data_IF_613910718008
#
_entry.id   IF_613910718008
#
_cell.length_a   1.000
_cell.length_b   1.000
_cell.length_c   1.000
_cell.angle_alpha   90.00
_cell.angle_beta   90.00
_cell.angle_gamma   90.00
#
_symmetry.space_group_name_H-M   'P 1'
#
loop_
_entity.id
_entity.type
_entity.pdbx_description
1 polymer ?
#
# COMPACT_ATOMS: atom_id res chain seq x y z
N UNK A 1 -23.64 31.31 -43.87
CA UNK A 1 -24.39 30.51 -42.49
C UNK A 1 -23.08 29.67 -42.09
N UNK A 2 -22.28 29.85 -41.25
CA UNK A 2 -21.23 29.04 -40.65
C UNK A 2 -21.38 28.15 -39.71
N UNK A 3 -20.80 27.31 -39.91
CA UNK A 3 -21.02 26.30 -38.96
C UNK A 3 -20.11 26.44 -37.34
N UNK A 4 -20.95 26.30 -36.52
CA UNK A 4 -20.24 26.41 -35.31
C UNK A 4 -20.18 25.27 -34.61
N UNK A 5 -19.99 24.00 -34.32
CA UNK A 5 -19.41 23.24 -33.92
C UNK A 5 -18.62 23.27 -32.55
N UNK A 6 -19.21 23.58 -31.03
CA UNK A 6 -18.97 23.52 -30.14
C UNK A 6 -18.49 21.87 -29.37
N UNK A 7 -17.10 21.79 -29.33
CA UNK A 7 -16.14 21.08 -28.92
C UNK A 7 -16.39 21.48 -27.25
N UNK A 8 -17.22 20.41 -26.80
CA UNK A 8 -17.36 20.68 -25.10
C UNK A 8 -16.02 20.02 -24.76
N UNK A 9 -14.83 20.79 -24.71
CA UNK A 9 -13.60 20.78 -23.48
C UNK A 9 -14.05 20.33 -22.11
N UNK A 10 -14.33 18.61 -21.19
CA UNK A 10 -14.50 18.82 -20.63
C UNK A 10 -13.41 19.29 -19.38
N UNK A 11 -13.44 20.14 -18.78
CA UNK A 11 -12.20 20.80 -17.50
C UNK A 11 -12.19 19.34 -16.62
N UNK A 12 -11.55 19.00 -16.48
CA UNK A 12 -11.32 17.59 -15.63
C UNK A 12 -10.90 19.04 -14.36
N UNK A 13 -11.49 19.74 -12.97
CA UNK A 13 -10.70 19.80 -11.88
C UNK A 13 -9.62 19.06 -11.87
N UNK A 14 -8.34 19.61 -11.01
CA UNK A 14 -7.18 18.94 -10.35
C UNK A 14 -7.19 17.71 -9.51
N UNK A 15 -8.28 16.92 -9.87
CA UNK A 15 -8.71 15.77 -8.87
C UNK A 15 -7.22 15.57 -7.94
N UNK A 16 -7.13 15.33 -6.80
CA UNK A 16 -6.05 15.10 -5.86
C UNK A 16 -5.44 13.94 -5.98
N UNK A 17 -4.58 12.75 -7.07
CA UNK A 17 -4.31 11.87 -6.82
C UNK A 17 -3.41 11.68 -5.87
N UNK A 18 -3.78 10.68 -4.70
CA UNK A 18 -3.11 9.90 -3.62
C UNK A 18 -1.86 8.95 -4.23
N UNK A 19 -2.19 8.31 -5.44
CA UNK A 19 -1.46 6.92 -6.10
C UNK A 19 0.16 7.04 -5.72
N UNK A 20 0.69 6.21 -5.47
CA UNK A 20 2.36 6.21 -5.17
C UNK A 20 2.08 6.90 -3.60
N UNK A 21 1.50 7.43 -2.90
CA UNK A 21 1.84 8.12 -1.84
C UNK A 21 1.56 7.18 -0.44
N UNK A 22 2.32 7.29 0.67
CA UNK A 22 2.04 6.81 1.74
C UNK A 22 1.01 7.87 2.89
N UNK A 23 -0.10 7.03 3.41
CA UNK A 23 -0.91 7.84 4.58
C UNK A 23 -0.80 7.14 5.65
N UNK A 24 -0.48 7.86 6.52
CA UNK A 24 -0.48 7.51 7.93
C UNK A 24 -1.60 8.03 8.57
N UNK A 25 -1.95 6.72 9.24
CA UNK A 25 -3.06 7.37 10.05
C UNK A 25 -2.67 8.20 11.17
N UNK A 26 -3.53 9.00 11.15
CA UNK A 26 -3.49 10.21 12.53
C UNK A 26 -4.15 9.44 14.17
N UNK A 27 -3.16 9.58 15.05
CA UNK A 27 -3.03 9.01 16.54
C UNK A 27 -4.61 8.94 16.60
N UNK A 28 -5.68 8.53 17.21
CA UNK A 28 -7.04 9.10 17.36
C UNK A 28 -8.18 9.48 16.33
N UNK A 29 -7.93 9.11 15.21
CA UNK A 29 -8.94 9.79 14.22
C UNK A 29 -8.70 8.44 13.28
N UNK A 30 -7.99 7.52 13.38
CA UNK A 30 -8.51 6.17 12.47
C UNK A 30 -8.70 5.20 13.46
N UNK A 31 -9.85 4.15 13.46
CA UNK A 31 -10.06 3.33 14.29
C UNK A 31 -9.98 1.94 13.33
N UNK A 32 -9.75 0.86 14.76
CA UNK A 32 -9.68 -0.59 14.30
C UNK A 32 -8.73 -1.06 13.75
N UNK A 33 -8.64 -1.98 12.37
CA UNK A 33 -7.28 -2.31 11.63
C UNK A 33 -6.59 -1.29 11.10
N UNK A 34 -7.05 0.01 10.53
CA UNK A 34 -6.15 0.89 10.17
C UNK A 34 -5.21 2.17 11.19
N UNK A 35 -5.33 1.50 12.35
CA UNK A 35 -5.34 2.74 13.51
C UNK A 35 -3.49 2.69 13.55
N UNK A 36 -3.14 3.90 13.27
CA UNK A 36 -1.40 3.70 13.44
C UNK A 36 -0.95 2.94 12.15
N UNK A 37 -1.38 2.51 11.26
CA UNK A 37 -1.33 1.96 9.54
C UNK A 37 -0.56 3.00 9.35
N UNK A 38 0.75 2.79 8.27
CA UNK A 38 1.11 3.39 7.14
C UNK A 38 0.83 2.26 5.75
N UNK A 39 -0.28 2.81 4.92
CA UNK A 39 -1.21 2.65 3.98
C UNK A 39 0.06 3.33 2.49
N UNK A 40 0.38 2.13 1.68
CA UNK A 40 0.92 2.70 0.40
C UNK A 40 -0.32 2.67 -0.52
N UNK A 41 -0.77 3.34 -0.98
CA UNK A 41 -2.01 3.88 -2.03
C UNK A 41 -0.96 3.28 -3.38
N UNK A 42 -1.78 2.43 -3.58
CA UNK A 42 -1.26 1.48 -5.20
C UNK A 42 -1.96 2.32 -5.94
N UNK A 43 -3.58 2.17 -5.84
CA UNK A 43 -3.99 3.04 -6.81
C UNK A 43 -5.52 4.11 -6.30
N UNK A 44 -5.57 5.23 -7.04
CA UNK A 44 -6.43 6.37 -6.56
C UNK A 44 -7.45 6.68 -8.03
N UNK A 45 -8.58 6.19 -7.78
CA UNK A 45 -9.57 6.45 -8.99
C UNK A 45 -10.62 7.46 -8.03
N UNK A 46 -11.76 7.93 -9.32
CA UNK A 46 -12.49 8.83 -9.27
C UNK A 46 -13.73 7.67 -8.81
N UNK A 47 -13.52 6.20 -8.84
CA UNK A 47 -14.54 5.22 -8.19
C UNK A 47 -14.16 4.54 -6.88
N UNK A 48 -12.85 5.09 -6.32
CA UNK A 48 -12.34 4.73 -5.07
C UNK A 48 -10.76 4.75 -5.02
N UNK A 49 -10.17 4.02 -4.13
CA UNK A 49 -8.98 3.81 -3.48
C UNK A 49 -8.62 2.60 -2.78
N UNK A 50 -6.93 2.03 -3.71
CA UNK A 50 -6.83 0.52 -3.22
C UNK A 50 -5.08 1.01 -2.46
N UNK A 51 -5.27 0.49 -1.47
CA UNK A 51 -3.76 0.61 -0.94
C UNK A 51 -3.24 -0.64 0.27
N UNK A 52 -2.12 -0.34 0.51
CA UNK A 52 -1.95 -1.58 1.20
C UNK A 52 -1.18 -1.00 2.60
N UNK A 53 -1.56 -1.92 3.70
CA UNK A 53 -0.66 -1.72 4.71
C UNK A 53 0.56 -1.87 4.98
N UNK A 54 1.18 -1.85 5.18
CA UNK A 54 2.98 -2.18 5.41
C UNK A 54 3.91 -2.16 6.31
N UNK A 55 3.40 -1.81 7.73
CA UNK A 55 3.74 -1.64 8.42
C UNK A 55 3.33 -2.30 9.68
N UNK A 56 2.69 -3.47 9.34
CA UNK A 56 1.95 -4.58 10.35
C UNK A 56 2.11 -6.07 10.14
N UNK A 57 3.68 -6.06 10.30
CA UNK A 57 3.60 -7.97 10.32
C UNK A 57 2.22 -8.92 11.00
N UNK A 58 2.24 -10.04 9.93
CA UNK A 58 1.65 -11.10 10.82
C UNK A 58 2.59 -12.37 10.89
N UNK A 59 1.71 -12.80 12.41
CA UNK A 59 2.43 -14.52 12.20
C UNK A 59 2.52 -15.20 11.24
N UNK A 60 2.38 -14.97 9.95
CA UNK A 60 1.98 -16.00 9.52
C UNK A 60 3.43 -15.07 7.69
N UNK A 61 4.21 -16.35 7.56
CA UNK A 61 5.12 -16.55 6.63
C UNK A 61 5.04 -16.57 5.78
N UNK A 62 5.71 -16.88 4.59
CA UNK A 62 5.27 -16.91 3.12
C UNK A 62 5.75 -18.36 2.92
N UNK A 63 6.82 -19.18 3.56
CA UNK A 63 6.18 -20.81 3.76
C UNK A 63 4.67 -21.43 4.22
N UNK A 64 4.33 -20.65 5.57
CA UNK A 64 3.21 -21.43 5.75
C UNK A 64 1.96 -20.83 4.39
N UNK A 65 2.00 -19.58 4.11
CA UNK A 65 1.24 -19.32 3.04
C UNK A 65 1.15 -19.92 1.37
N UNK A 66 2.41 -20.29 1.20
CA UNK A 66 2.56 -21.38 0.21
C UNK A 66 2.36 -22.77 0.10
N UNK A 67 1.96 -23.04 1.46
CA UNK A 67 1.64 -24.36 1.74
C UNK A 67 0.47 -24.81 1.58
N UNK A 68 -0.28 -23.61 2.17
CA UNK A 68 -1.66 -23.37 1.92
C UNK A 68 -2.22 -23.60 0.59
N UNK A 69 -1.72 -23.37 -0.42
CA UNK A 69 -1.68 -23.19 -1.60
C UNK A 69 -1.28 -24.03 -2.23
N UNK A 70 -0.72 -24.56 -1.80
CA UNK A 70 -0.10 -26.33 -2.55
C UNK A 70 1.11 -25.66 -3.35
N UNK A 71 1.83 -24.68 -3.53
CA UNK A 71 3.34 -24.59 -3.84
C UNK A 71 4.43 -25.13 -3.25
N UNK A 72 5.31 -25.60 -3.64
CA UNK A 72 6.61 -25.99 -2.41
C UNK A 72 7.55 -24.74 -3.01
N UNK A 73 7.80 -23.89 -2.01
CA UNK A 73 8.80 -23.40 -2.15
C UNK A 73 10.28 -24.18 -1.76
N UNK A 74 10.92 -24.26 -2.92
CA UNK A 74 12.58 -24.91 -2.70
C UNK A 74 13.17 -24.20 -1.91
N UNK A 75 12.81 -22.95 -1.73
CA UNK A 75 14.36 -21.50 -1.35
C UNK A 75 13.91 -21.56 -0.14
N UNK A 76 14.55 -21.82 1.09
CA UNK A 76 14.83 -21.45 2.17
C UNK A 76 14.86 -20.36 2.61
N UNK A 77 15.51 -19.40 2.10
CA UNK A 77 15.88 -18.05 3.02
C UNK A 77 14.52 -16.96 2.87
N UNK A 78 13.34 -17.59 1.68
CA UNK A 78 12.16 -17.24 1.59
C UNK A 78 11.17 -17.33 2.12
N UNK A 79 10.94 -18.71 2.52
CA UNK A 79 10.04 -19.10 3.43
C UNK A 79 9.70 -18.28 4.87
N UNK A 80 11.07 -17.51 5.61
CA UNK A 80 11.00 -17.31 6.98
C UNK A 80 10.33 -15.65 6.20
N UNK A 81 9.98 -15.67 5.63
CA UNK A 81 9.68 -13.86 5.04
C UNK A 81 8.50 -14.12 5.57
N UNK A 82 7.94 -12.85 6.58
CA UNK A 82 6.77 -12.47 6.93
C UNK A 82 5.73 -11.95 5.94
N UNK A 83 4.82 -12.07 6.47
CA UNK A 83 3.40 -11.82 5.71
C UNK A 83 2.80 -10.56 6.41
N UNK A 84 2.55 -9.30 5.27
CA UNK A 84 1.86 -8.43 6.27
C UNK A 84 0.94 -8.25 6.20
N UNK A 85 -0.27 -7.63 6.92
CA UNK A 85 -1.39 -7.35 6.80
C UNK A 85 -1.85 -6.38 6.15
N UNK A 86 -2.44 -6.68 4.75
CA UNK A 86 -2.32 -5.59 4.07
C UNK A 86 -3.74 -4.77 3.65
N UNK A 87 -4.94 -4.96 4.61
CA UNK A 87 -5.69 -4.48 5.55
C UNK A 87 -6.98 -5.42 5.61
N UNK A 88 -8.65 -5.10 5.66
CA UNK A 88 -9.74 -5.78 6.23
C UNK A 88 -10.12 -6.16 5.42
N UNK A 89 -10.46 -6.35 3.56
CA UNK A 89 -10.61 -6.42 2.48
C UNK A 89 -9.90 -7.44 1.91
N UNK A 90 -10.81 -8.18 1.33
CA UNK A 90 -10.16 -10.09 0.92
C UNK A 90 -8.96 -10.49 1.40
N UNK A 91 -8.88 -10.40 3.47
CA UNK A 91 -7.98 -10.89 3.71
C UNK A 91 -7.35 -12.57 3.47
N UNK A 92 -8.42 -12.90 2.61
CA UNK A 92 -8.00 -13.91 2.35
C UNK A 92 -7.25 -14.48 0.90
N UNK A 93 -6.61 -13.55 0.32
CA UNK A 93 -6.52 -13.26 -0.87
C UNK A 93 -4.85 -12.24 -0.59
N UNK A 94 -3.69 -13.00 -1.11
CA UNK A 94 -2.61 -12.31 -1.11
C UNK A 94 -2.09 -11.50 -2.22
N UNK A 95 -1.46 -10.27 -1.82
CA UNK A 95 -1.09 -9.26 -2.54
C UNK A 95 0.63 -9.20 -2.31
N UNK A 96 1.13 -9.10 -4.00
CA UNK A 96 2.58 -8.93 -3.88
C UNK A 96 2.67 -7.70 -4.42
N UNK A 97 3.46 -6.86 -3.74
CA UNK A 97 4.02 -5.46 -4.23
C UNK A 97 5.52 -5.70 -4.42
N UNK A 98 6.35 -5.50 -5.64
CA UNK A 98 7.30 -5.89 -5.76
C UNK A 98 8.11 -4.56 -6.73
N UNK A 99 10.00 -4.69 -6.56
CA UNK A 99 10.40 -3.99 -7.55
C UNK A 99 11.13 -4.93 -7.70
N UNK A 100 11.98 -4.84 -8.97
CA UNK A 100 11.78 -4.34 -10.32
C UNK A 100 10.41 -4.55 -10.95
N UNK A 101 9.44 -3.40 -11.40
CA UNK A 101 7.64 -4.06 -11.89
C UNK A 101 7.65 -5.14 -13.15
N UNK A 102 8.20 -6.10 -12.63
CA UNK A 102 7.94 -7.41 -13.88
C UNK A 102 6.67 -7.70 -14.61
N UNK A 103 7.00 -8.67 -15.47
CA UNK A 103 5.33 -8.61 -16.06
C UNK A 103 4.58 -10.19 -15.77
N UNK A 104 4.38 -9.74 -14.85
CA UNK A 104 3.02 -11.14 -14.31
C UNK A 104 1.95 -10.59 -14.69
N UNK A 105 0.95 -11.76 -14.72
CA UNK A 105 -0.54 -11.90 -15.32
C UNK A 105 -1.27 -10.91 -13.73
N UNK A 106 -2.10 -9.83 -14.13
CA UNK A 106 -3.28 -9.13 -13.14
C UNK A 106 -2.14 -8.57 -12.61
N UNK A 107 -1.37 -8.00 -12.81
CA UNK A 107 -0.31 -6.68 -12.53
C UNK A 107 -0.47 -5.42 -12.94
N UNK A 108 -0.19 -4.63 -11.76
CA UNK A 108 -0.25 -2.75 -11.58
C UNK A 108 0.77 -2.25 -11.59
N UNK A 109 1.25 -1.53 -12.69
CA UNK A 109 2.63 -0.74 -12.46
C UNK A 109 2.39 0.68 -12.30
N UNK A 110 3.20 1.07 -11.43
CA UNK A 110 2.84 1.63 -9.74
C UNK A 110 4.45 2.31 -9.93
N UNK A 111 4.24 2.81 -11.25
CA UNK A 111 5.52 3.49 -11.63
C UNK A 111 6.98 2.58 -11.81
N UNK A 112 7.69 3.38 -10.48
CA UNK A 112 9.08 1.93 -10.48
C UNK A 112 8.50 0.84 -9.36
N UNK A 113 7.14 0.30 -9.00
CA UNK A 113 6.68 -0.54 -8.26
C UNK A 113 5.59 -1.76 -8.88
N UNK A 114 5.28 -2.68 -8.82
CA UNK A 114 3.90 -3.23 -9.28
C UNK A 114 3.11 -4.15 -8.06
N UNK A 115 1.81 -3.90 -8.04
CA UNK A 115 1.40 -5.20 -7.77
C UNK A 115 0.44 -6.04 -8.26
N UNK A 116 0.89 -6.90 -7.79
CA UNK A 116 0.79 -8.48 -8.25
C UNK A 116 -0.47 -9.27 -7.46
N UNK A 117 -1.84 -9.68 -8.26
CA UNK A 117 -2.61 -10.15 -7.56
C UNK A 117 -2.34 -11.59 -8.15
N UNK A 118 -2.19 -12.32 -9.18
CA UNK A 118 -1.99 -13.56 -9.48
C UNK A 118 -1.18 -14.48 -8.80
N UNK A 119 -1.20 -15.48 -8.92
CA UNK A 119 -0.24 -16.40 -8.24
C UNK A 119 1.06 -17.12 -8.94
N UNK A 120 1.28 -16.37 -10.04
CA UNK A 120 2.59 -16.25 -11.21
C UNK A 120 3.94 -16.08 -10.23
N UNK A 121 3.46 -14.98 -9.65
CA UNK A 121 4.87 -13.97 -9.08
C UNK A 121 4.93 -14.95 -7.66
N UNK A 122 4.54 -15.44 -7.22
CA UNK A 122 4.72 -16.43 -6.34
C UNK A 122 5.41 -17.62 -6.79
N UNK A 123 5.31 -18.41 -7.67
CA UNK A 123 5.49 -19.30 -8.42
C UNK A 123 7.00 -18.93 -8.91
N UNK A 124 7.60 -17.81 -9.66
CA UNK A 124 8.59 -17.30 -9.68
C UNK A 124 9.58 -17.16 -8.22
N UNK A 125 9.00 -16.82 -7.69
CA UNK A 125 9.62 -16.47 -6.25
C UNK A 125 9.67 -18.09 -5.90
N UNK A 126 9.22 -19.05 -6.18
CA UNK A 126 8.85 -20.44 -5.53
C UNK A 126 10.43 -21.17 -6.16
N UNK A 127 10.24 -20.37 -7.56
CA UNK A 127 11.49 -21.31 -8.69
C UNK A 127 12.77 -19.85 -8.51
N UNK A 128 12.56 -19.29 -7.77
CA UNK A 128 14.27 -18.82 -7.86
C UNK A 128 14.33 -17.65 -8.65
N UNK A 129 13.35 -17.29 -9.45
CA UNK A 129 13.16 -16.22 -11.05
C UNK A 129 12.55 -15.18 -10.25
N UNK A 130 11.82 -14.69 -8.87
CA UNK A 130 11.24 -13.63 -8.16
C UNK A 130 12.11 -12.55 -8.20
N UNK A 131 11.13 -11.35 -7.98
CA UNK A 131 11.85 -10.05 -8.10
C UNK A 131 12.50 -10.31 -6.97
N UNK A 132 13.61 -9.01 -6.91
CA UNK A 132 14.75 -8.78 -5.90
C UNK A 132 13.37 -8.20 -4.89
N UNK A 133 13.26 -7.40 -4.81
CA UNK A 133 12.50 -7.15 -3.44
C UNK A 133 10.84 -7.22 -3.82
N UNK A 134 10.29 -8.05 -2.73
CA UNK A 134 9.13 -8.16 -2.81
C UNK A 134 8.12 -7.76 -0.78
N UNK A 135 7.05 -7.41 -1.04
CA UNK A 135 6.19 -7.37 -0.24
C UNK A 135 4.80 -7.77 -0.40
N UNK A 136 4.98 -8.92 0.60
CA UNK A 136 3.54 -9.73 0.56
C UNK A 136 2.60 -9.25 1.54
N UNK A 137 1.35 -9.25 1.20
CA UNK A 137 0.47 -8.66 2.28
C UNK A 137 -0.84 -9.67 2.10
N UNK A 138 -1.68 -9.65 3.06
CA UNK A 138 -3.03 -10.48 2.67
C UNK A 138 -4.02 -9.06 3.03
N UNK A 139 -4.63 -9.18 2.15
CA UNK A 139 -5.94 -8.15 1.57
C UNK A 139 -5.38 -6.99 1.80
N UNK A 140 -6.35 -6.17 1.55
CA UNK A 140 -6.03 -4.53 1.05
C UNK A 140 -7.00 -3.84 1.96
N UNK A 141 -6.33 -2.29 1.58
CA UNK A 141 -7.12 -1.19 2.39
C UNK A 141 -7.44 -0.21 1.29
N UNK A 142 -9.52 -0.78 1.39
CA UNK A 142 -9.85 0.05 0.19
C UNK A 142 -10.99 0.72 0.77
N UNK A 143 -11.03 1.92 -0.08
CA UNK A 143 -11.86 3.20 0.15
C UNK A 143 -12.79 3.41 -1.12
N UNK A 144 -13.99 3.90 -0.49
CA UNK A 144 -14.83 4.02 -1.82
C UNK A 144 -14.70 5.28 -2.49
N UNK A 145 -15.60 5.69 -3.33
CA UNK A 145 -15.71 7.17 -3.89
C UNK A 145 -15.59 8.50 -3.45
N UNK A 146 -14.52 8.87 -3.53
CA UNK A 146 -14.68 10.32 -2.41
C UNK A 146 -14.40 9.78 -0.97
N UNK A 147 -14.36 8.49 -0.55
CA UNK A 147 -14.21 8.43 1.15
C UNK A 147 -12.76 9.04 1.23
N UNK A 148 -11.88 8.51 0.82
CA UNK A 148 -10.34 8.54 0.83
C UNK A 148 -10.38 9.97 0.61
N UNK A 149 -10.78 11.29 0.13
CA UNK A 149 -10.44 12.89 0.51
C UNK A 149 -11.28 13.32 1.34
N UNK A 150 -12.60 12.63 1.57
CA UNK A 150 -13.36 12.72 2.85
C UNK A 150 -12.54 12.99 4.26
N UNK A 151 -12.03 11.51 4.18
CA UNK A 151 -11.21 11.48 5.09
C UNK A 151 -9.60 12.21 5.56
N UNK A 152 -9.16 12.31 4.27
CA UNK A 152 -8.29 13.55 3.96
C UNK A 152 -8.82 14.87 4.64
N UNK A 153 -9.64 15.41 4.05
CA UNK A 153 -10.36 16.50 4.79
C UNK A 153 -10.88 16.78 6.36
N UNK A 154 -11.05 15.29 6.97
CA UNK A 154 -11.29 15.48 8.33
C UNK A 154 -9.99 15.30 9.05
N UNK A 155 -8.71 15.35 8.05
CA UNK A 155 -7.27 15.21 8.50
C UNK A 155 -7.02 13.71 9.57
N UNK A 156 -7.50 12.70 9.03
CA UNK A 156 -7.55 11.39 9.19
C UNK A 156 -6.27 11.01 9.00
N UNK A 157 -5.86 11.14 7.56
CA UNK A 157 -4.56 10.65 7.38
C UNK A 157 -3.58 11.68 6.92
N UNK A 158 -2.76 11.79 6.85
CA UNK A 158 -1.40 12.39 6.26
C UNK A 158 -1.03 11.62 5.34
N UNK A 159 -0.46 12.08 4.16
CA UNK A 159 -0.30 12.01 2.81
C UNK A 159 1.32 12.32 2.65
N UNK A 160 2.10 11.55 2.33
CA UNK A 160 3.56 11.96 1.50
C UNK A 160 4.08 11.19 0.30
N UNK A 161 4.61 11.27 -0.53
CA UNK A 161 5.15 10.96 -1.76
C UNK A 161 5.77 9.52 -1.21
N UNK A 162 5.69 8.53 -1.46
CA UNK A 162 6.28 7.21 -0.94
C UNK A 162 7.75 6.71 -1.64
N UNK A 163 8.68 6.37 -0.83
CA UNK A 163 10.19 6.09 -1.12
C UNK A 163 10.06 4.51 -1.17
N UNK A 164 10.33 3.96 -2.32
CA UNK A 164 10.27 2.33 -1.93
C UNK A 164 11.15 1.89 -0.69
N UNK A 165 12.27 2.43 -0.28
CA UNK A 165 13.38 2.12 1.11
C UNK A 165 12.53 1.78 1.93
N UNK A 166 11.55 2.31 2.75
CA UNK A 166 10.81 2.73 3.39
C UNK A 166 9.73 1.48 3.44
N UNK A 167 9.68 0.88 2.35
CA UNK A 167 8.53 -0.43 1.83
C UNK A 167 9.57 -1.90 1.88
N UNK A 168 10.85 -1.40 1.84
CA UNK A 168 11.82 -2.85 1.64
C UNK A 168 13.03 -2.56 2.51
N UNK A 169 13.29 -1.94 2.82
CA UNK A 169 14.52 -1.76 4.17
C UNK A 169 14.20 -1.35 4.84
N UNK A 170 13.30 -0.45 4.78
CA UNK A 170 12.67 0.19 6.79
C UNK A 170 12.27 -1.02 7.59
N UNK A 171 13.07 -1.41 8.81
CA UNK A 171 12.13 -2.45 9.77
C UNK A 171 10.71 -2.24 10.04
N UNK A 172 9.25 -2.80 10.10
CA UNK A 172 7.55 -1.98 10.28
C UNK A 172 7.76 -1.13 11.13
N UNK A 173 8.21 -1.39 11.95
CA UNK A 173 8.05 -0.55 13.49
C UNK A 173 8.53 0.95 13.16
N UNK A 174 9.79 0.93 12.48
CA UNK A 174 10.06 2.24 12.04
C UNK A 174 9.84 2.96 10.60
N UNK A 175 8.81 2.21 9.86
CA UNK A 175 7.93 2.39 8.84
C UNK A 175 7.21 4.10 8.96
N UNK A 176 6.32 3.91 10.55
CA UNK A 176 5.63 5.10 10.20
C UNK A 176 6.54 6.63 10.88
N UNK A 177 7.52 6.03 12.12
CA UNK A 177 8.37 7.61 11.83
C UNK A 177 9.32 7.59 11.09
N UNK A 178 9.57 7.44 9.86
CA UNK A 178 10.11 7.29 8.54
C UNK A 178 9.59 7.89 7.67
N UNK A 179 7.80 7.54 7.58
CA UNK A 179 7.16 8.53 6.76
C UNK A 179 6.74 9.59 7.00
N UNK A 180 6.65 9.66 8.43
CA UNK A 180 6.40 11.16 9.21
C UNK A 180 8.04 12.22 8.90
N UNK A 181 9.02 11.53 8.83
CA UNK A 181 10.18 12.58 8.71
C UNK A 181 10.40 12.79 7.17
N UNK A 182 9.63 12.23 5.81
CA UNK A 182 9.63 12.79 5.04
C UNK A 182 8.88 13.79 4.86
N UNK A 183 8.05 13.99 5.60
CA UNK A 183 6.80 15.18 5.89
C UNK A 183 7.49 16.70 6.34
N UNK A 184 9.17 16.17 7.19
CA UNK A 184 9.54 16.90 8.09
C UNK A 184 8.87 17.06 9.28
N UNK A 185 8.19 16.29 9.74
CA UNK A 185 7.25 15.86 11.04
C UNK A 185 8.10 15.12 12.13
N UNK A 186 8.09 15.70 13.04
CA UNK A 186 8.20 14.48 14.45
C UNK A 186 7.66 13.61 15.17
N UNK A 187 7.23 12.64 15.36
CA UNK A 187 6.63 12.30 15.64
C UNK A 187 6.27 12.65 17.07
N UNK A 188 6.75 13.04 17.46
CA UNK A 188 7.03 13.52 19.28
C UNK A 188 5.42 14.69 19.10
N UNK A 189 5.82 15.43 17.74
CA UNK A 189 4.91 16.71 17.34
C UNK A 189 3.70 16.05 17.63
N UNK A 190 3.05 15.13 17.05
CA UNK A 190 1.87 14.16 16.65
C UNK A 190 1.37 13.81 18.26
N UNK A 191 2.55 13.08 19.10
CA UNK A 191 1.62 12.94 20.97
C UNK A 191 1.78 14.03 21.64
N UNK A 192 1.61 14.98 21.47
CA UNK A 192 1.83 16.10 21.95
C UNK A 192 0.03 17.34 22.64
N UNK A 193 -0.62 16.03 21.82
CA UNK A 193 -1.99 16.13 22.10
C UNK A 193 -2.55 15.94 23.48
N UNK A 194 -1.94 14.85 23.96
CA UNK A 194 -2.56 13.81 24.86
C UNK A 194 -1.59 13.78 26.37
N UNK A 195 -1.25 15.36 26.54
CA UNK A 195 -0.70 15.70 27.58
C UNK A 195 -0.80 17.17 28.49
N UNK A 196 -2.04 17.42 28.50
CA UNK A 196 -2.67 18.88 29.42
C UNK A 196 -2.11 18.26 31.04
N UNK A 197 -1.55 18.99 31.27
CA UNK A 197 -0.66 18.74 33.06
C UNK A 197 -1.59 19.56 33.68
#
# INVERSE_FOLDING_TARGET
MTDESHSDASGESPSVDFSNQFLMAMPNMVEGSLAGSVIYVCEHTTKGALGLVINRPTDLTLGTLFERIELNLEIAPVKETPVFFGGPVQTDRGFVLHMPPGDYNSSIKLGGLALTTSRDVLQAVADGNGPEQMLVTLGYAGWGAGQLESEMARNAWLSVSADPHIIFDVPPEERYPAALKLLGIDPVMLAGDAGHA
#
